data_IF_385362338859
#
_entry.id   IF_385362338859
#
_cell.length_a   1.000
_cell.length_b   1.000
_cell.length_c   1.000
_cell.angle_alpha   90.00
_cell.angle_beta   90.00
_cell.angle_gamma   90.00
#
_symmetry.space_group_name_H-M   'P 1'
#
loop_
_entity.id
_entity.type
_entity.pdbx_description
1 polymer ?
#
# COMPACT_ATOMS: atom_id res chain seq x y z
N UNK A 1 44.28 -29.54 -65.48
CA UNK A 1 44.34 -28.58 -64.41
C UNK A 1 43.03 -28.29 -64.06
N UNK A 2 42.64 -28.82 -62.84
CA UNK A 2 41.06 -28.32 -62.20
C UNK A 2 41.30 -27.72 -61.02
N UNK A 3 40.82 -26.48 -60.88
CA UNK A 3 41.22 -25.64 -59.89
C UNK A 3 40.08 -25.54 -58.49
N UNK A 4 40.26 -26.36 -57.69
CA UNK A 4 39.13 -26.73 -56.70
C UNK A 4 39.53 -25.50 -55.26
N UNK A 5 38.39 -24.45 -55.52
CA UNK A 5 38.06 -23.67 -54.94
C UNK A 5 37.11 -24.07 -53.38
N UNK A 6 37.82 -23.94 -52.87
CA UNK A 6 37.58 -24.47 -51.47
C UNK A 6 36.72 -23.52 -50.90
N UNK A 7 35.52 -22.81 -50.53
CA UNK A 7 34.70 -21.85 -50.22
C UNK A 7 34.60 -22.18 -48.45
N UNK A 8 35.27 -21.44 -47.64
CA UNK A 8 35.51 -21.53 -46.61
C UNK A 8 33.86 -20.78 -45.73
N UNK A 9 33.04 -21.26 -45.30
CA UNK A 9 31.69 -20.65 -44.56
C UNK A 9 31.71 -20.45 -43.62
N UNK A 10 32.38 -18.96 -43.08
CA UNK A 10 32.78 -18.98 -41.64
C UNK A 10 30.97 -18.77 -41.19
N UNK A 11 30.59 -19.71 -40.57
CA UNK A 11 29.24 -18.77 -39.68
C UNK A 11 29.51 -18.84 -38.63
N UNK A 12 29.07 -17.40 -38.56
CA UNK A 12 29.29 -16.17 -37.40
C UNK A 12 27.93 -16.52 -36.73
N UNK A 13 28.11 -17.28 -35.37
CA UNK A 13 27.29 -17.95 -34.16
C UNK A 13 26.76 -16.55 -33.82
N UNK A 14 25.89 -16.00 -33.87
CA UNK A 14 25.40 -14.66 -33.20
C UNK A 14 24.99 -15.27 -31.82
N UNK A 15 25.78 -15.39 -30.91
CA UNK A 15 25.01 -15.59 -29.66
C UNK A 15 24.41 -14.90 -29.08
N UNK A 16 22.78 -14.97 -29.12
CA UNK A 16 21.85 -13.97 -28.59
C UNK A 16 21.99 -14.65 -27.29
N UNK A 17 22.56 -13.82 -26.82
CA UNK A 17 22.67 -13.28 -25.31
C UNK A 17 20.91 -12.90 -24.53
N UNK A 18 20.32 -13.48 -24.28
CA UNK A 18 18.94 -13.28 -23.50
C UNK A 18 19.19 -12.80 -22.28
N UNK A 19 19.43 -11.34 -22.42
CA UNK A 19 19.21 -10.28 -21.70
C UNK A 19 18.90 -10.15 -20.15
N UNK A 20 18.87 -10.22 -19.64
CA UNK A 20 17.88 -10.36 -18.31
C UNK A 20 17.01 -9.19 -18.05
N UNK A 21 15.79 -8.63 -17.88
CA UNK A 21 14.75 -7.81 -18.02
C UNK A 21 14.21 -8.24 -16.70
N UNK A 22 14.25 -6.73 -15.64
CA UNK A 22 13.36 -6.53 -14.27
C UNK A 22 12.59 -6.12 -14.59
N UNK A 23 11.41 -6.41 -13.94
CA UNK A 23 10.09 -5.47 -14.17
C UNK A 23 10.15 -4.81 -13.15
N UNK A 24 9.60 -3.72 -13.95
CA UNK A 24 9.39 -2.09 -13.55
C UNK A 24 8.09 -2.02 -13.26
N UNK A 25 7.79 -0.41 -12.26
CA UNK A 25 6.54 -0.21 -12.16
C UNK A 25 5.36 -1.06 -12.13
N UNK A 26 5.52 -1.98 -11.01
CA UNK A 26 4.77 -3.15 -11.44
C UNK A 26 3.38 -2.60 -10.05
N UNK A 27 3.45 -1.81 -9.82
CA UNK A 27 2.42 -0.42 -9.02
C UNK A 27 2.69 1.56 -9.15
N UNK A 28 2.59 1.95 -9.32
CA UNK A 28 2.74 3.46 -9.53
C UNK A 28 3.78 3.80 -8.22
N UNK A 29 3.54 3.51 -7.38
CA UNK A 29 4.76 3.91 -6.00
C UNK A 29 5.03 3.04 -5.11
N UNK A 30 5.23 3.34 -3.95
CA UNK A 30 5.72 2.64 -2.66
C UNK A 30 4.45 2.05 -1.94
N UNK A 31 3.52 2.75 -2.64
CA UNK A 31 2.03 2.67 -1.54
C UNK A 31 1.13 2.34 -3.40
N UNK A 32 -0.09 1.25 -2.90
CA UNK A 32 -1.14 0.89 -3.76
C UNK A 32 -2.27 2.01 -3.64
N UNK A 33 -2.67 2.20 -2.31
CA UNK A 33 -3.82 3.38 -2.27
C UNK A 33 -3.86 3.64 -0.69
N UNK A 34 -4.45 2.51 0.30
CA UNK A 34 -3.39 2.65 1.95
C UNK A 34 -2.23 1.58 1.86
N UNK A 35 -2.23 0.51 1.08
CA UNK A 35 -1.50 -0.49 2.02
C UNK A 35 -0.22 -0.54 1.10
N UNK A 36 1.04 -0.72 1.97
CA UNK A 36 2.25 -0.71 0.75
C UNK A 36 2.58 -1.85 -0.47
N UNK A 37 3.00 -1.45 -1.32
CA UNK A 37 3.29 -1.92 -2.72
C UNK A 37 4.51 -2.86 -2.49
N UNK A 38 4.85 -3.85 -3.44
CA UNK A 38 6.47 -4.39 -3.20
C UNK A 38 7.37 -3.29 -3.60
N UNK A 39 7.05 -2.23 -4.04
CA UNK A 39 7.71 -1.31 -4.82
C UNK A 39 9.12 -0.58 -3.64
N UNK A 40 9.94 -0.52 -3.67
CA UNK A 40 10.90 0.29 -2.55
C UNK A 40 11.87 0.74 -4.10
N UNK A 41 12.12 2.07 -3.03
CA UNK A 41 12.98 3.41 -3.29
C UNK A 41 14.25 2.94 -3.86
N UNK A 42 14.97 3.16 -4.75
CA UNK A 42 16.74 3.04 -5.34
C UNK A 42 17.61 3.57 -3.98
N UNK A 43 18.66 2.77 -4.04
CA UNK A 43 19.65 3.73 -2.94
C UNK A 43 19.86 5.28 -3.19
N UNK A 44 19.83 5.98 -1.86
CA UNK A 44 19.75 7.35 -2.13
C UNK A 44 18.82 8.19 -2.74
N UNK A 45 17.09 7.39 -3.15
CA UNK A 45 16.17 7.84 -3.67
C UNK A 45 15.26 7.94 -2.21
N UNK A 46 14.58 9.18 -2.15
CA UNK A 46 13.77 9.53 -0.92
C UNK A 46 12.05 10.18 -1.72
N UNK A 47 11.00 9.56 -0.72
CA UNK A 47 9.58 9.75 -1.38
C UNK A 47 8.86 10.74 -0.10
N UNK A 48 8.55 11.65 -0.51
CA UNK A 48 7.71 12.36 0.69
C UNK A 48 5.58 12.16 0.16
N UNK A 49 5.34 12.09 1.18
CA UNK A 49 4.02 11.32 0.71
C UNK A 49 2.83 11.97 1.82
N UNK A 50 2.07 12.65 1.36
CA UNK A 50 1.40 13.47 2.14
C UNK A 50 -0.40 12.49 2.03
N UNK A 51 -0.84 11.83 2.90
CA UNK A 51 -2.12 11.45 2.60
C UNK A 51 -3.27 11.95 3.50
N UNK A 52 -4.59 12.04 3.03
CA UNK A 52 -5.33 12.57 3.33
C UNK A 52 -7.07 11.74 3.70
N UNK A 53 -7.65 11.59 4.26
CA UNK A 53 -8.85 10.94 4.34
C UNK A 53 -10.00 11.89 5.15
N UNK A 54 -11.05 12.31 4.05
CA UNK A 54 -11.95 13.00 4.70
C UNK A 54 -13.22 12.72 5.50
N UNK A 55 -14.30 12.83 6.15
CA UNK A 55 -15.71 12.50 6.94
C UNK A 55 -16.48 11.31 5.80
N UNK A 56 -17.24 10.87 6.51
CA UNK A 56 -18.10 10.25 5.71
C UNK A 56 -18.87 10.78 4.58
N UNK A 57 -19.04 10.13 3.18
CA UNK A 57 -19.57 11.59 2.37
C UNK A 57 -21.33 11.14 2.74
N UNK A 58 -21.72 9.78 3.16
CA UNK A 58 -23.05 9.56 3.43
C UNK A 58 -23.24 9.53 5.29
N UNK A 59 -24.42 10.17 5.45
CA UNK A 59 -24.72 9.99 6.98
C UNK A 59 -25.95 10.02 7.03
N UNK A 60 -26.98 8.68 6.96
CA UNK A 60 -27.77 8.18 7.19
C UNK A 60 -29.31 8.58 6.04
N UNK A 61 -28.76 9.59 5.15
CA UNK A 61 -29.62 9.84 3.92
C UNK A 61 -28.79 10.21 2.73
N UNK A 62 -29.99 10.42 1.33
CA UNK A 62 -28.75 10.80 0.35
C UNK A 62 -28.51 12.04 0.53
N UNK A 63 -29.41 13.21 1.38
CA UNK A 63 -29.59 14.98 0.95
C UNK A 63 -27.40 15.22 1.37
N UNK A 64 -27.35 14.21 2.76
CA UNK A 64 -26.27 14.33 3.21
C UNK A 64 -24.76 14.26 2.88
N UNK A 65 -24.68 13.96 1.32
CA UNK A 65 -23.75 13.88 0.47
C UNK A 65 -23.21 15.24 0.03
N UNK A 66 -24.90 16.19 0.05
CA UNK A 66 -24.53 17.52 -0.57
C UNK A 66 -24.61 18.66 0.77
N UNK A 67 -25.15 17.82 2.28
CA UNK A 67 -24.84 18.62 3.04
C UNK A 67 -23.63 18.87 3.58
N UNK A 68 -22.86 17.34 3.49
CA UNK A 68 -21.45 17.52 4.32
C UNK A 68 -20.24 17.84 3.31
N UNK A 69 -20.74 18.05 2.15
CA UNK A 69 -19.92 18.29 0.53
C UNK A 69 -19.17 17.02 0.57
N UNK A 70 -19.56 15.89 -0.04
CA UNK A 70 -19.03 14.60 0.22
C UNK A 70 -18.12 14.55 1.28
N UNK A 71 -18.34 14.86 2.52
CA UNK A 71 -17.63 14.43 3.51
C UNK A 71 -16.40 15.81 3.55
N UNK A 72 -16.28 16.27 3.10
CA UNK A 72 -15.08 17.70 3.27
C UNK A 72 -15.73 18.33 4.92
N UNK A 73 -16.47 18.13 5.25
CA UNK A 73 -16.74 18.95 6.46
C UNK A 73 -16.95 18.18 7.82
N UNK A 74 -16.72 17.08 7.42
CA UNK A 74 -16.09 16.32 8.04
C UNK A 74 -15.15 15.79 9.11
N UNK A 75 -14.25 15.19 9.72
CA UNK A 75 -13.94 14.97 10.23
C UNK A 75 -12.10 14.48 9.19
N UNK A 76 -10.98 14.82 9.92
CA UNK A 76 -10.30 14.45 8.17
C UNK A 76 -9.26 13.88 9.70
N UNK A 77 -8.08 12.79 8.90
CA UNK A 77 -7.35 12.46 9.29
C UNK A 77 -6.21 12.24 8.08
N UNK A 78 -4.82 13.14 8.36
CA UNK A 78 -3.79 13.35 7.63
C UNK A 78 -3.27 12.60 7.81
N UNK A 79 -1.96 11.92 7.38
CA UNK A 79 -0.50 11.28 7.38
C UNK A 79 0.23 11.88 6.61
N UNK A 80 1.62 12.39 7.08
CA UNK A 80 2.66 12.88 6.47
C UNK A 80 3.74 11.96 6.84
N UNK A 81 4.51 11.69 5.42
CA UNK A 81 5.50 10.53 5.75
C UNK A 81 6.90 10.79 5.22
N UNK A 82 8.13 9.91 4.85
CA UNK A 82 9.07 10.26 4.57
C UNK A 82 9.77 8.65 4.27
N UNK A 83 10.30 8.11 3.16
CA UNK A 83 10.70 7.06 2.53
C UNK A 83 11.97 7.48 2.32
N UNK A 84 12.54 6.45 2.21
CA UNK A 84 14.43 6.67 1.98
C UNK A 84 15.02 5.19 1.20
N UNK A 85 15.58 5.14 0.52
CA UNK A 85 15.81 4.00 -0.06
C UNK A 85 17.65 3.78 0.25
N UNK A 86 18.36 2.97 1.75
CA UNK A 86 19.28 2.62 2.08
C UNK A 86 19.95 1.93 1.14
N UNK A 87 19.64 0.67 0.52
CA UNK A 87 20.17 0.29 -0.70
C UNK A 87 19.39 -0.10 -1.54
N UNK A 88 19.66 -0.58 -2.67
CA UNK A 88 18.58 -0.53 -4.03
C UNK A 88 17.42 -1.78 -3.40
N UNK A 89 17.86 -2.56 -2.18
CA UNK A 89 16.25 -3.86 -1.15
C UNK A 89 15.89 -3.19 -0.73
N UNK A 90 16.83 -2.41 0.10
CA UNK A 90 16.59 -1.93 1.89
C UNK A 90 15.72 -0.46 1.36
N UNK A 91 14.62 -0.07 1.58
CA UNK A 91 13.77 1.04 2.08
C UNK A 91 13.56 1.29 3.40
N UNK A 92 13.47 2.44 4.30
CA UNK A 92 13.04 2.46 5.49
C UNK A 92 11.90 4.03 5.20
N UNK A 93 11.06 3.93 6.15
CA UNK A 93 10.49 5.44 5.98
C UNK A 93 9.59 5.35 7.36
N UNK A 94 8.93 6.42 7.56
CA UNK A 94 7.74 6.78 8.79
C UNK A 94 6.98 8.16 8.62
N UNK A 95 6.16 7.91 9.41
CA UNK A 95 5.35 9.06 9.58
C UNK A 95 4.96 9.58 10.46
N UNK A 96 3.43 10.48 10.57
CA UNK A 96 3.03 10.88 11.57
C UNK A 96 1.67 11.22 11.35
N UNK A 97 0.70 9.85 11.55
CA UNK A 97 -0.78 10.32 11.28
C UNK A 97 -1.73 11.14 12.35
N UNK A 98 -2.69 12.08 11.92
CA UNK A 98 -3.35 12.39 13.09
C UNK A 98 -4.45 11.93 14.06
N UNK A 99 -4.94 10.30 13.55
CA UNK A 99 -5.42 9.94 14.40
C UNK A 99 -4.65 9.36 15.48
N UNK A 100 -5.09 9.35 16.47
CA UNK A 100 -4.48 9.52 18.29
C UNK A 100 -2.98 9.78 18.13
N UNK A 101 -2.40 10.89 17.07
CA UNK A 101 -1.43 11.08 17.20
C UNK A 101 -0.47 10.00 16.81
N UNK A 102 -0.61 9.64 16.03
CA UNK A 102 0.44 7.79 16.15
C UNK A 102 1.88 8.25 15.13
N UNK A 103 2.70 8.19 15.88
CA UNK A 103 3.94 8.00 14.57
C UNK A 103 4.21 6.51 14.18
N UNK A 104 4.72 6.40 13.24
CA UNK A 104 5.02 5.24 12.64
C UNK A 104 6.37 5.07 11.96
N UNK A 105 7.25 4.21 12.00
CA UNK A 105 8.37 3.58 11.42
C UNK A 105 8.33 2.16 10.51
N UNK A 106 8.84 2.04 9.67
CA UNK A 106 8.64 0.84 8.56
C UNK A 106 10.10 0.79 8.39
N UNK A 107 10.46 -1.18 8.05
CA UNK A 107 11.15 -1.27 7.18
C UNK A 107 10.93 -2.03 5.93
N UNK A 108 11.29 -1.96 4.52
CA UNK A 108 11.15 -2.89 3.32
C UNK A 108 12.34 -3.64 2.78
N UNK A 109 11.92 -5.15 2.85
CA UNK A 109 13.14 -5.46 2.09
C UNK A 109 12.99 -6.07 0.92
N UNK A 110 12.84 -6.04 -0.45
CA UNK A 110 12.82 -6.35 -1.50
C UNK A 110 13.60 -7.85 -1.39
N UNK A 111 13.29 -8.81 -1.55
CA UNK A 111 13.72 -9.89 -1.61
C UNK A 111 14.03 -10.35 -3.04
N UNK A 112 13.38 -10.49 -3.88
CA UNK A 112 13.01 -11.17 -5.08
C UNK A 112 12.69 -9.88 -5.76
N UNK A 113 13.12 -9.37 -7.16
CA UNK A 113 12.45 -8.41 -7.98
C UNK A 113 11.88 -9.38 -9.24
N UNK A 114 10.70 -9.26 -9.84
CA UNK A 114 10.33 -9.92 -11.25
C UNK A 114 11.12 -9.81 -11.86
N UNK A 115 11.70 -10.83 -12.74
CA UNK A 115 12.41 -10.63 -14.19
C UNK A 115 12.39 -11.98 -15.20
N UNK A 116 12.73 -11.48 -16.10
CA UNK A 116 12.49 -12.28 -17.62
C UNK A 116 13.73 -12.67 -18.35
N UNK A 117 13.80 -13.46 -18.83
CA UNK A 117 15.45 -13.50 -19.89
C UNK A 117 15.89 -14.30 -19.67
N UNK A 118 17.63 -14.63 -18.73
CA UNK A 118 17.99 -15.79 -18.88
C UNK A 118 17.86 -16.23 -17.33
N UNK A 119 17.14 -15.41 -16.50
CA UNK A 119 16.82 -15.89 -15.44
C UNK A 119 15.42 -15.16 -15.13
N UNK A 120 14.54 -16.25 -14.83
CA UNK A 120 13.26 -16.01 -15.50
C UNK A 120 12.46 -16.26 -13.52
N UNK A 121 12.42 -15.55 -12.99
CA UNK A 121 11.49 -15.01 -11.83
C UNK A 121 9.89 -14.39 -11.89
N UNK A 122 9.27 -15.37 -11.72
CA UNK A 122 7.53 -14.92 -11.94
C UNK A 122 6.85 -14.03 -11.32
N UNK A 123 7.36 -13.89 -10.08
CA UNK A 123 6.95 -12.66 -8.91
C UNK A 123 8.14 -11.80 -8.67
N UNK A 124 7.82 -10.62 -7.62
CA UNK A 124 8.46 -9.93 -6.92
C UNK A 124 8.20 -9.84 -4.95
N UNK A 125 8.93 -10.50 -4.63
CA UNK A 125 8.94 -10.70 -3.04
C UNK A 125 9.50 -9.33 -2.33
N UNK A 126 9.09 -8.72 -1.24
CA UNK A 126 9.02 -8.09 -0.40
C UNK A 126 8.57 -8.37 1.14
N UNK A 127 9.38 -8.17 2.04
CA UNK A 127 8.91 -8.14 3.37
C UNK A 127 8.81 -7.00 4.01
N UNK A 128 7.97 -6.36 4.65
CA UNK A 128 7.46 -5.42 5.42
C UNK A 128 7.46 -5.50 6.56
N UNK A 129 7.75 -4.64 8.07
CA UNK A 129 7.91 -4.70 8.96
C UNK A 129 7.67 -3.22 9.63
N UNK A 130 6.69 -2.84 10.79
CA UNK A 130 6.23 -1.47 10.99
C UNK A 130 6.17 -1.65 12.07
N UNK A 131 6.47 -0.58 13.06
CA UNK A 131 6.12 -0.29 14.44
C UNK A 131 5.55 1.20 14.54
N UNK A 132 4.14 1.01 15.13
CA UNK A 132 3.63 2.43 15.54
C UNK A 132 3.91 2.51 16.89
N UNK A 133 3.51 3.63 17.34
CA UNK A 133 3.12 4.62 18.45
C UNK A 133 2.31 5.34 18.43
N UNK A 134 1.33 5.06 19.34
CA UNK A 134 0.41 6.25 20.09
C UNK A 134 1.27 7.33 21.46
N UNK A 135 1.10 8.49 20.59
CA UNK A 135 1.65 9.60 21.18
C UNK A 135 0.71 10.51 21.97
N UNK A 136 -0.63 10.51 21.61
CA UNK A 136 -2.05 10.73 22.12
C UNK A 136 -1.98 10.24 24.08
N UNK A 137 -1.72 11.10 24.88
CA UNK A 137 -1.91 11.27 26.39
C UNK A 137 -3.12 11.49 26.58
N UNK A 138 -3.92 11.55 25.82
CA UNK A 138 -5.79 12.15 26.49
C UNK A 138 -6.37 10.53 26.57
N UNK A 139 -5.95 9.88 25.76
CA UNK A 139 -6.51 8.23 25.94
C UNK A 139 -6.07 7.29 27.25
N UNK A 140 -7.27 7.64 28.08
CA UNK A 140 -7.28 7.28 29.78
C UNK A 140 -6.47 5.66 29.66
N UNK A 141 -6.94 4.86 28.41
CA UNK A 141 -6.82 3.23 28.27
C UNK A 141 -5.28 2.79 28.53
N UNK A 142 -4.62 3.73 27.70
CA UNK A 142 -3.09 3.83 27.18
C UNK A 142 -2.08 4.13 28.50
N UNK A 143 -2.60 4.73 29.54
CA UNK A 143 -2.11 5.09 30.46
C UNK A 143 -1.59 4.36 31.50
N UNK A 144 -1.74 2.81 31.61
CA UNK A 144 -0.60 1.80 32.44
C UNK A 144 0.74 1.66 32.28
N UNK A 145 0.92 1.45 31.15
CA UNK A 145 2.42 1.29 30.59
C UNK A 145 2.75 2.17 28.99
N UNK A 146 3.86 2.43 29.18
CA UNK A 146 5.17 3.19 28.54
C UNK A 146 4.56 2.05 26.52
N UNK A 147 4.59 0.73 27.02
CA UNK A 147 4.95 -0.68 26.06
C UNK A 147 3.50 -0.51 25.15
N UNK A 148 2.17 -0.36 26.32
CA UNK A 148 1.17 -0.76 25.78
C UNK A 148 0.78 0.09 24.58
N UNK A 149 1.49 1.46 24.50
CA UNK A 149 1.28 2.59 22.65
C UNK A 149 1.97 1.94 21.77
N UNK A 150 2.43 0.92 21.93
CA UNK A 150 3.28 0.44 20.58
C UNK A 150 2.45 -0.59 20.00
N UNK A 151 1.83 -0.69 18.57
CA UNK A 151 1.34 -1.81 17.49
C UNK A 151 2.73 -2.12 16.53
N UNK A 152 2.58 -3.00 16.06
CA UNK A 152 3.19 -3.64 15.03
C UNK A 152 2.36 -4.37 13.81
N UNK A 153 2.75 -4.12 12.68
CA UNK A 153 2.48 -4.67 11.41
C UNK A 153 3.56 -5.93 10.61
N UNK A 154 3.32 -6.58 10.47
CA UNK A 154 4.47 -7.74 9.39
C UNK A 154 3.41 -8.30 8.60
N UNK A 155 4.05 -7.85 6.81
CA UNK A 155 3.82 -8.02 5.63
C UNK A 155 4.21 -8.70 5.01
N UNK A 156 4.40 -9.76 4.06
CA UNK A 156 4.69 -10.46 2.97
C UNK A 156 3.82 -9.75 1.94
N UNK A 157 5.05 -9.15 0.96
CA UNK A 157 4.28 -8.92 -0.17
C UNK A 157 4.85 -10.01 -1.42
N UNK A 158 3.89 -10.59 -1.92
CA UNK A 158 3.93 -11.03 -3.21
C UNK A 158 3.54 -10.56 -4.36
N UNK A 159 3.94 -9.87 -5.49
CA UNK A 159 3.39 -9.43 -6.35
C UNK A 159 3.63 -9.54 -7.74
N UNK A 160 2.87 -10.00 -8.72
CA UNK A 160 3.27 -9.73 -10.55
C UNK A 160 2.59 -8.84 -11.24
N UNK A 161 3.64 -8.42 -12.03
CA UNK A 161 3.26 -7.89 -13.43
C UNK A 161 2.64 -9.01 -14.25
N UNK A 162 2.06 -9.15 -14.94
CA UNK A 162 1.46 -9.75 -15.73
C UNK A 162 1.49 -9.81 -17.25
N UNK A 163 1.23 -8.23 -17.41
CA UNK A 163 1.40 -7.40 -18.73
C UNK A 163 1.80 -6.12 -18.20
N UNK A 164 1.83 -5.24 -19.59
CA UNK A 164 2.08 -3.65 -19.34
C UNK A 164 0.88 -3.10 -18.37
N UNK A 165 -0.55 -4.10 -18.91
CA UNK A 165 -1.70 -3.68 -18.10
C UNK A 165 -2.52 -3.33 -16.73
N UNK A 166 -1.51 -4.90 -16.60
CA UNK A 166 -2.34 -5.53 -15.41
C UNK A 166 -1.09 -6.24 -14.53
N UNK A 167 -1.25 -5.89 -12.96
CA UNK A 167 -0.60 -5.79 -12.07
C UNK A 167 -0.98 -6.53 -10.73
N UNK A 168 -1.08 -7.88 -9.92
CA UNK A 168 -1.64 -8.10 -8.48
C UNK A 168 -0.85 -8.33 -7.65
N UNK A 169 -1.29 -8.00 -6.26
CA UNK A 169 -0.42 -8.38 -5.05
C UNK A 169 -1.08 -9.16 -4.37
N UNK A 170 -1.01 -10.04 -3.42
CA UNK A 170 -0.82 -10.90 -2.45
C UNK A 170 -0.09 -10.03 -0.95
N UNK A 171 -1.25 -10.33 -0.27
CA UNK A 171 -0.34 -9.27 1.38
C UNK A 171 -0.51 -9.96 2.83
N UNK A 172 -0.35 -11.80 2.73
CA UNK A 172 -0.37 -12.11 4.16
C UNK A 172 0.60 -11.31 5.61
N UNK A 173 -0.77 -11.07 6.29
CA UNK A 173 -0.72 -9.90 7.17
C UNK A 173 -0.60 -10.84 8.61
N UNK A 174 0.22 -10.06 9.88
CA UNK A 174 0.31 -10.19 10.77
C UNK A 174 0.14 -8.11 11.83
N UNK A 175 -1.02 -8.28 12.03
CA UNK A 175 -1.01 -7.26 13.31
C UNK A 175 -0.89 -7.66 14.85
N UNK A 176 0.24 -6.92 15.47
CA UNK A 176 0.45 -7.28 16.76
C UNK A 176 -0.14 -5.69 17.37
N UNK A 177 -1.21 -5.36 18.52
CA UNK A 177 -1.49 -4.80 19.48
C UNK A 177 -1.19 -5.10 20.83
N UNK A 178 0.12 -4.39 21.58
CA UNK A 178 0.47 -4.40 23.10
C UNK A 178 -0.76 -4.37 24.03
N UNK A 179 -1.62 -3.64 23.46
CA UNK A 179 -3.28 -2.93 23.99
C UNK A 179 -3.84 -3.35 23.06
N UNK A 180 -5.17 -3.56 23.59
CA UNK A 180 -6.72 -3.55 23.11
C UNK A 180 -7.92 -3.07 23.84
N UNK A 181 -8.41 -2.36 23.51
CA UNK A 181 -9.41 -1.80 24.29
C UNK A 181 -10.38 -2.19 25.13
N UNK A 182 -10.76 -3.53 24.69
CA UNK A 182 -11.96 -4.42 24.93
C UNK A 182 -11.45 -5.94 25.38
N UNK A 183 -11.33 -6.79 25.89
CA UNK A 183 -11.40 -8.25 26.10
C UNK A 183 -12.12 -8.79 24.72
N UNK A 184 -12.99 -8.69 24.46
CA UNK A 184 -13.58 -9.03 23.21
C UNK A 184 -11.97 -8.75 21.81
N UNK A 185 -11.16 -7.19 21.66
CA UNK A 185 -10.53 -7.56 20.74
C UNK A 185 -9.18 -8.06 20.79
N UNK A 186 -8.44 -9.30 20.20
CA UNK A 186 -7.37 -9.85 19.95
C UNK A 186 -6.05 -9.03 19.91
N UNK A 187 -5.04 -8.89 20.74
CA UNK A 187 -3.49 -8.70 20.17
C UNK A 187 -2.96 -9.26 19.21
N UNK A 188 -3.69 -10.30 18.15
CA UNK A 188 -3.11 -10.84 17.08
C UNK A 188 -3.93 -11.00 16.26
N UNK A 189 -4.04 -10.21 14.77
CA UNK A 189 -5.06 -9.88 14.12
C UNK A 189 -4.27 -10.17 12.61
N UNK A 190 -4.64 -11.52 12.13
CA UNK A 190 -4.08 -12.09 10.72
C UNK A 190 -5.22 -11.94 9.94
N UNK A 191 -5.13 -11.09 8.48
CA UNK A 191 -5.47 -10.71 7.64
C UNK A 191 -4.96 -11.51 6.65
N UNK A 192 -5.37 -11.87 5.58
CA UNK A 192 -5.01 -11.54 3.63
C UNK A 192 -5.63 -10.60 2.75
N UNK A 193 -4.41 -9.83 2.53
CA UNK A 193 -4.49 -8.52 2.33
C UNK A 193 -4.14 -8.70 0.37
N UNK A 194 -5.54 -8.44 -0.74
CA UNK A 194 -4.84 -8.05 -2.08
C UNK A 194 -5.19 -7.06 -2.59
N UNK A 195 -4.86 -7.04 -3.58
CA UNK A 195 -4.40 -5.63 -4.34
C UNK A 195 -4.71 -5.57 -6.03
N UNK A 196 -5.30 -5.09 -7.08
CA UNK A 196 -4.79 -4.80 -8.13
C UNK A 196 -4.62 -3.52 -9.08
N UNK A 197 -3.62 -3.72 -9.79
CA UNK A 197 -3.94 -2.22 -10.95
C UNK A 197 -3.66 -2.69 -12.22
N UNK A 198 -4.86 -1.44 -12.67
CA UNK A 198 -5.02 -2.02 -14.41
C UNK A 198 -4.50 -0.58 -14.69
N UNK A 199 -3.40 -0.64 -15.53
CA UNK A 199 -2.86 0.88 -16.39
C UNK A 199 -4.07 1.07 -17.66
N UNK A 200 -5.07 1.82 -17.60
CA UNK A 200 -5.34 2.77 -18.79
C UNK A 200 -4.67 3.44 -19.54
N UNK A 201 -3.79 4.36 -19.16
CA UNK A 201 -2.70 4.74 -20.10
C UNK A 201 -1.35 4.83 -19.52
N UNK A 202 -0.13 5.33 -19.99
CA UNK A 202 1.12 4.99 -18.97
C UNK A 202 0.97 6.10 -17.65
N UNK A 203 0.18 7.30 -18.10
CA UNK A 203 -0.56 8.07 -16.88
C UNK A 203 -1.31 7.46 -16.37
N UNK A 204 -2.37 7.19 -16.74
CA UNK A 204 -3.19 6.83 -15.52
C UNK A 204 -3.87 5.57 -15.14
N UNK A 205 -4.09 5.05 -14.06
CA UNK A 205 -4.07 3.49 -13.61
C UNK A 205 -5.34 3.65 -12.22
N UNK A 206 -6.25 2.87 -12.66
CA UNK A 206 -7.18 2.36 -11.61
C UNK A 206 -6.32 1.27 -10.56
N UNK A 207 -6.88 1.65 -9.34
CA UNK A 207 -6.25 0.12 -8.79
C UNK A 207 -7.40 0.01 -7.05
N UNK A 208 -7.71 -1.23 -6.99
CA UNK A 208 -8.28 -1.51 -5.73
C UNK A 208 -7.28 -2.69 -4.94
N UNK A 209 -8.25 -2.50 -3.54
CA UNK A 209 -7.01 -2.99 -2.60
C UNK A 209 -8.25 -3.94 -1.21
N UNK A 210 -8.06 -4.99 -1.04
CA UNK A 210 -9.07 -5.00 0.09
C UNK A 210 -8.21 -6.32 1.22
N UNK A 211 -8.24 -6.42 2.26
CA UNK A 211 -8.05 -6.91 3.46
C UNK A 211 -9.04 -7.55 4.29
N UNK A 212 -9.06 -9.12 4.16
CA UNK A 212 -9.81 -9.83 4.45
C UNK A 212 -9.27 -10.32 5.72
N UNK A 213 -9.84 -9.99 7.08
CA UNK A 213 -9.51 -10.15 8.33
C UNK A 213 -10.06 -11.81 8.55
N UNK A 214 -9.26 -12.79 9.16
CA UNK A 214 -9.79 -14.34 9.34
C UNK A 214 -10.65 -14.13 10.39
N UNK A 215 -11.85 -15.01 10.63
CA UNK A 215 -12.69 -14.93 11.34
C UNK A 215 -12.87 -14.98 12.58
N UNK A 216 -13.32 -14.53 13.91
CA UNK A 216 -13.45 -14.36 14.89
C UNK A 216 -12.10 -13.40 15.54
N UNK A 217 -11.01 -12.84 14.71
CA UNK A 217 -10.27 -11.69 15.24
C UNK A 217 -10.76 -10.60 15.32
N UNK A 218 -11.76 -10.20 14.84
CA UNK A 218 -12.35 -8.56 15.04
C UNK A 218 -14.02 -8.90 15.60
N UNK A 219 -14.19 -7.54 17.14
CA UNK A 219 -15.08 -7.96 17.25
C UNK A 219 -16.44 -7.39 16.72
N UNK A 220 -17.76 -7.62 17.35
CA UNK A 220 -18.46 -7.43 16.27
C UNK A 220 -18.75 -5.66 16.25
N UNK A 221 -18.86 -5.16 14.62
CA UNK A 221 -19.19 -4.43 14.17
C UNK A 221 -17.80 -3.48 13.60
N UNK A 222 -16.89 -4.71 13.80
CA UNK A 222 -15.80 -4.21 13.02
C UNK A 222 -15.50 -4.95 11.12
N UNK A 223 -15.11 -4.44 10.28
CA UNK A 223 -15.45 -4.72 9.03
C UNK A 223 -13.65 -5.02 8.13
N UNK A 224 -13.87 -5.96 7.28
CA UNK A 224 -12.74 -5.77 6.27
C UNK A 224 -12.68 -4.35 5.58
N UNK A 225 -11.29 -4.66 5.67
CA UNK A 225 -10.70 -2.99 4.63
C UNK A 225 -10.78 -3.16 3.43
N UNK A 226 -11.72 -1.87 2.87
CA UNK A 226 -11.61 -2.06 1.37
C UNK A 226 -11.13 -0.69 0.74
N UNK A 227 -10.79 -0.42 -0.54
CA UNK A 227 -10.78 1.09 -1.08
C UNK A 227 -10.50 0.61 -2.68
N UNK A 228 -11.19 1.45 -3.79
CA UNK A 228 -10.45 2.29 -4.76
C UNK A 228 -10.11 3.27 -5.41
N UNK A 229 -9.38 3.31 -6.36
CA UNK A 229 -8.62 4.54 -6.38
C UNK A 229 -8.01 5.09 -8.05
N UNK A 230 -7.71 6.20 -8.39
CA UNK A 230 -7.55 6.15 -9.42
C UNK A 230 -5.81 7.33 -9.18
N UNK A 231 -5.19 6.43 -9.88
CA UNK A 231 -3.65 7.10 -9.95
C UNK A 231 -3.39 7.89 -11.12
N UNK A 232 -2.51 8.60 -10.69
CA UNK A 232 -2.13 10.11 -11.91
C UNK A 232 -0.55 9.92 -11.69
N UNK A 233 0.48 9.19 -12.56
CA UNK A 233 1.43 9.22 -12.59
C UNK A 233 2.05 10.55 -13.42
N UNK A 234 3.05 11.37 -12.83
CA UNK A 234 3.85 12.49 -13.45
C UNK A 234 5.26 12.54 -13.30
N UNK A 235 6.04 13.31 -14.15
CA UNK A 235 7.53 13.16 -13.86
C UNK A 235 7.45 13.30 -12.29
N UNK A 236 8.10 12.74 -11.10
CA UNK A 236 8.13 13.07 -10.03
C UNK A 236 7.33 13.09 -8.88
N UNK A 237 5.59 12.88 -9.65
CA UNK A 237 4.37 13.01 -8.52
C UNK A 237 3.84 11.64 -8.88
N UNK A 238 2.85 11.26 -7.86
CA UNK A 238 1.87 10.31 -8.27
C UNK A 238 0.79 10.66 -7.46
N UNK A 239 -0.31 11.48 -8.10
CA UNK A 239 -1.38 11.52 -7.50
C UNK A 239 -2.16 10.48 -7.42
N UNK A 240 -2.89 10.68 -6.36
CA UNK A 240 -4.28 8.91 -5.88
C UNK A 240 -5.53 10.07 -5.51
N UNK A 241 -6.43 9.29 -6.07
CA UNK A 241 -7.81 10.07 -5.38
C UNK A 241 -8.52 8.61 -5.07
N UNK A 242 -9.37 8.44 -3.99
CA UNK A 242 -9.52 7.39 -3.39
C UNK A 242 -10.44 7.36 -3.16
N UNK A 243 -11.97 6.44 -2.91
CA UNK A 243 -12.49 6.08 -1.80
C UNK A 243 -12.56 4.67 -1.21
N UNK A 244 -12.94 5.00 0.30
CA UNK A 244 -12.56 3.58 1.23
C UNK A 244 -13.29 3.57 2.44
N UNK A 245 -13.74 2.70 2.56
CA UNK A 245 -14.71 2.24 4.04
C UNK A 245 -13.56 2.64 5.25
N UNK A 246 -12.81 2.94 5.45
CA UNK A 246 -11.87 3.32 6.27
C UNK A 246 -11.01 4.97 6.23
N UNK A 247 -11.27 5.55 8.15
CA UNK A 247 -11.10 6.61 7.58
C UNK A 247 -9.32 6.73 7.81
N UNK A 248 -8.37 5.40 8.74
CA UNK A 248 -7.37 5.15 8.87
C UNK A 248 -6.15 5.31 8.00
N UNK A 249 -4.97 5.46 8.18
CA UNK A 249 -3.69 5.96 7.37
C UNK A 249 -2.69 4.93 7.34
N UNK A 250 -2.45 4.12 8.85
CA UNK A 250 -1.29 2.97 8.86
C UNK A 250 -2.09 1.61 9.32
N UNK A 251 -1.11 0.30 8.53
CA UNK A 251 -2.08 -0.98 8.84
C UNK A 251 -2.68 -1.45 10.29
N UNK A 252 -2.19 -1.34 11.54
CA UNK A 252 -2.99 -1.71 12.58
C UNK A 252 -4.27 -0.71 12.54
N UNK A 253 -4.73 0.04 12.35
CA UNK A 253 -5.66 0.94 12.22
C UNK A 253 -6.90 -0.06 10.69
N UNK A 254 -6.41 0.42 10.12
CA UNK A 254 -7.16 0.26 8.35
C UNK A 254 -7.55 -1.36 8.82
N UNK A 255 -6.83 -2.09 8.64
CA UNK A 255 -7.01 -3.66 8.92
C UNK A 255 -7.88 -3.65 10.04
N UNK A 256 -7.29 -3.57 11.36
CA UNK A 256 -7.55 -3.90 12.66
C UNK A 256 -8.82 -3.22 13.09
N UNK A 257 -8.66 -2.28 12.76
CA UNK A 257 -10.09 -1.34 13.29
C UNK A 257 -11.23 -0.42 12.18
N UNK A 258 -11.36 -1.21 11.36
CA UNK A 258 -12.22 -0.50 10.12
C UNK A 258 -13.55 -0.87 11.08
N UNK A 259 -14.37 0.23 10.76
CA UNK A 259 -15.67 -0.01 11.80
C UNK A 259 -16.70 -0.24 10.47
N UNK A 260 -16.60 0.56 9.25
CA UNK A 260 -17.66 0.74 7.90
C UNK A 260 -17.80 -0.46 7.01
N UNK A 261 -18.53 -0.83 6.84
CA UNK A 261 -19.07 -1.84 5.27
C UNK A 261 -19.23 -0.85 4.29
N UNK A 262 -18.64 -1.23 3.04
CA UNK A 262 -18.38 0.16 2.32
C UNK A 262 -20.44 0.13 1.74
N UNK A 263 -21.24 -1.12 1.81
CA UNK A 263 -22.30 -1.22 2.10
C UNK A 263 -23.07 -1.56 2.89
N UNK A 264 -24.14 -1.03 4.28
CA UNK A 264 -24.70 -1.49 5.31
C UNK A 264 -26.24 -1.21 5.14
N UNK A 265 -26.70 -2.09 6.23
CA UNK A 265 -27.93 -2.09 6.46
C UNK A 265 -28.33 -1.83 7.89
N UNK A 266 -28.94 -0.60 8.89
CA UNK A 266 -28.75 -0.37 9.59
C UNK A 266 -30.10 -1.17 10.26
N UNK A 267 -30.67 -1.40 11.59
CA UNK A 267 -31.76 -2.18 12.49
C UNK A 267 -32.79 -2.08 11.68
N UNK A 268 -33.15 -0.62 10.74
CA UNK A 268 -34.23 0.08 10.22
C UNK A 268 -34.46 -0.80 8.70
N UNK A 269 -33.37 -1.51 8.37
CA UNK A 269 -32.92 -1.98 6.98
C UNK A 269 -32.81 -0.33 5.83
N UNK A 270 -32.28 0.30 6.59
CA UNK A 270 -31.94 1.63 5.92
C UNK A 270 -30.32 1.46 5.22
N UNK A 271 -30.28 1.62 3.84
CA UNK A 271 -28.90 1.47 3.74
C UNK A 271 -28.30 2.90 4.15
N UNK A 272 -26.54 2.23 4.54
CA UNK A 272 -25.77 2.98 4.86
C UNK A 272 -24.81 2.89 4.29
N UNK A 273 -23.77 3.89 3.89
CA UNK A 273 -22.81 3.89 3.36
C UNK A 273 -21.66 4.40 3.50
N UNK A 274 -20.27 3.51 4.26
CA UNK A 274 -19.77 3.90 5.19
C UNK A 274 -18.36 4.61 4.37
N UNK A 275 -18.25 5.57 3.24
CA UNK A 275 -16.83 6.11 2.64
C UNK A 275 -16.75 6.76 2.49
N UNK A 276 -15.68 7.20 2.39
CA UNK A 276 -14.91 8.31 2.77
C UNK A 276 -13.73 8.85 1.52
N UNK A 277 -13.91 9.78 0.63
CA UNK A 277 -12.77 10.39 -0.26
C UNK A 277 -11.41 10.43 0.34
N UNK A 278 -10.34 10.34 -0.46
CA UNK A 278 -9.58 10.74 0.30
C UNK A 278 -8.34 10.68 -1.14
N UNK A 279 -7.23 11.07 -0.96
CA UNK A 279 -5.78 11.15 -1.67
C UNK A 279 -4.64 11.10 -1.10
N UNK A 280 -3.64 10.69 -2.17
CA UNK A 280 -2.02 10.55 -1.88
C UNK A 280 -1.84 11.39 -2.61
N UNK A 281 -0.24 12.49 -2.04
CA UNK A 281 -0.11 13.02 -3.29
C UNK A 281 1.74 12.63 -2.60
N UNK A 282 2.52 11.89 -3.76
CA UNK A 282 3.74 11.50 -3.40
C UNK A 282 4.64 12.29 -4.03
N UNK A 283 5.98 12.95 -3.85
CA UNK A 283 6.80 13.73 -4.46
C UNK A 283 8.21 12.39 -4.55
N UNK A 284 8.94 12.03 -5.33
CA UNK A 284 10.44 11.79 -5.57
C UNK A 284 11.21 12.68 -5.49
N UNK A 285 12.14 12.50 -4.96
CA UNK A 285 13.93 13.37 -5.08
C UNK A 285 15.07 12.48 -4.63
N UNK A 286 15.88 12.99 -5.26
CA UNK A 286 17.26 12.13 -5.35
C UNK A 286 18.17 12.80 -3.83
N UNK A 287 18.72 12.30 -2.81
CA UNK A 287 19.22 12.81 -1.81
C UNK A 287 21.31 12.02 -2.24
N UNK A 288 21.45 12.27 -3.25
CA UNK A 288 22.60 11.93 -3.35
C UNK A 288 23.11 11.41 -5.06
N UNK A 289 23.86 11.91 -5.28
CA UNK A 289 24.10 11.85 -7.68
C UNK A 289 24.21 10.65 -7.86
N UNK A 290 23.00 9.94 -7.98
CA UNK A 290 22.98 9.28 -9.36
C UNK A 290 22.61 10.31 -10.32
N UNK A 291 23.69 10.36 -11.24
CA UNK A 291 23.77 10.34 -12.69
C UNK A 291 22.91 9.57 -13.60
N UNK A 292 22.14 9.58 -14.04
CA UNK A 292 21.57 8.48 -15.38
C UNK A 292 22.14 9.00 -16.63
#
# INVERSE_FOLDING_TARGET
MKNLITTILLGCAVSVQAQTSTAHDIFSDTRIITSQSVETNWKGEGTFIISHRFGDIYQNDAYSILYNFLGFDGGANMRIGLDYGITDRLMIGGGRSGYNKTYDAFAKWNIMRQQSGDKNLPVAITLYSDISFISDTTNAVLDSFFVDRFSYAYQLMIARKFNEKLSVQIMPTLIHRNLVATKAESNDVFALGAAVKYNLTPVLAISAEYFYNLPGQLPAGFNDYSALGIDIKTKGHVFQIQLTNSPFLIPEYYIGATQGNIIDQDASGQFDLNLRLGFNITRDFQLGGRQY
#
